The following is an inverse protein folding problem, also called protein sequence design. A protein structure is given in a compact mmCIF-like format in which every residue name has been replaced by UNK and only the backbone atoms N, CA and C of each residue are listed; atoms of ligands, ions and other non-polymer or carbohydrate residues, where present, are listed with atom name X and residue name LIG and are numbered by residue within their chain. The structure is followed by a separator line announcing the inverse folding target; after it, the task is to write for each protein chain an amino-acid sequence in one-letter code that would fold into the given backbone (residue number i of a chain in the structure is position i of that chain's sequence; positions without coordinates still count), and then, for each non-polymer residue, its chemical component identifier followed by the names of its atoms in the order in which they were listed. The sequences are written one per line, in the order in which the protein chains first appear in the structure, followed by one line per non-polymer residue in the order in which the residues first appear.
data_IF_420502555313
#
_entry.id   IF_420502555313
#
_cell.length_a   1.000
_cell.length_b   1.000
_cell.length_c   1.000
_cell.angle_alpha   90.00
_cell.angle_beta   90.00
_cell.angle_gamma   90.00
#
_symmetry.space_group_name_H-M   'P 1'
#
loop_
_entity.id
_entity.type
_entity.pdbx_description
1 polymer ?
#
# COMPACT_ATOMS: atom_id res chain seq x y z
N UNK A 1 -35.56 -27.69 66.72
CA UNK A 1 -35.55 -26.21 67.27
C UNK A 1 -34.24 -25.53 66.74
N UNK A 2 -34.65 -24.37 66.64
CA UNK A 2 -33.73 -22.92 66.89
C UNK A 2 -32.34 -23.09 67.88
N UNK A 3 -31.57 -22.48 67.58
CA UNK A 3 -31.27 -21.03 67.48
C UNK A 3 -30.00 -20.63 66.54
N UNK A 4 -29.83 -19.84 65.39
CA UNK A 4 -30.24 -18.15 65.27
C UNK A 4 -28.96 -17.65 66.61
N UNK A 5 -27.90 -16.64 65.93
CA UNK A 5 -27.23 -15.69 66.14
C UNK A 5 -25.59 -16.31 67.03
N UNK A 6 -25.06 -16.30 66.01
CA UNK A 6 -23.64 -14.82 65.75
C UNK A 6 -23.31 -14.58 64.51
N UNK A 7 -23.78 -13.08 64.63
CA UNK A 7 -23.23 -12.52 63.05
C UNK A 7 -22.44 -10.83 63.66
N UNK A 8 -21.25 -10.31 62.95
CA UNK A 8 -20.77 -9.22 63.23
C UNK A 8 -19.13 -9.55 63.48
N UNK A 9 -18.37 -9.96 62.52
CA UNK A 9 -17.38 -8.80 62.67
C UNK A 9 -16.44 -9.49 61.26
N UNK A 10 -16.51 -9.48 60.41
CA UNK A 10 -15.31 -9.86 58.78
C UNK A 10 -15.27 -8.73 57.93
N UNK A 11 -15.21 -7.64 58.40
CA UNK A 11 -15.32 -6.10 57.01
C UNK A 11 -14.62 -5.30 56.96
N UNK A 12 -13.43 -5.04 56.54
CA UNK A 12 -12.69 -3.89 56.80
C UNK A 12 -11.19 -4.45 57.04
N UNK A 13 -10.37 -4.80 55.81
CA UNK A 13 -9.12 -4.39 55.78
C UNK A 13 -8.72 -5.43 54.46
N UNK A 14 -9.62 -5.06 53.08
CA UNK A 14 -8.82 -5.18 51.88
C UNK A 14 -7.60 -4.13 51.89
N UNK A 15 -6.33 -4.30 52.03
CA UNK A 15 -5.58 -3.19 51.62
C UNK A 15 -5.31 -3.15 50.48
N UNK A 16 -5.52 -1.78 50.00
CA UNK A 16 -5.60 -0.77 48.97
C UNK A 16 -3.91 -0.66 48.40
N UNK A 17 -3.20 -1.68 48.17
CA UNK A 17 -1.96 -2.06 48.29
C UNK A 17 -1.93 -1.30 46.98
N UNK A 18 -1.02 -0.33 46.88
CA UNK A 18 -0.48 0.59 45.53
C UNK A 18 -0.16 -0.68 44.63
N UNK A 19 -0.32 -0.79 43.23
CA UNK A 19 -0.37 -2.31 42.31
C UNK A 19 0.90 -1.15 41.70
N UNK A 20 2.32 -1.05 42.34
CA UNK A 20 2.89 -0.78 40.79
C UNK A 20 2.82 -1.13 39.74
N UNK A 21 2.82 -0.09 38.45
CA UNK A 21 2.56 -0.38 37.39
C UNK A 21 3.95 -0.13 36.30
N UNK A 22 3.88 -0.99 35.57
CA UNK A 22 5.69 -1.06 34.95
C UNK A 22 5.46 -0.07 33.45
N UNK A 23 6.13 0.48 33.12
CA UNK A 23 6.65 1.33 31.92
C UNK A 23 6.77 0.47 31.43
N UNK A 24 6.42 -0.07 29.87
CA UNK A 24 7.12 -0.96 28.96
C UNK A 24 7.31 0.34 27.79
N UNK A 25 8.61 -0.25 27.16
CA UNK A 25 9.02 -0.16 25.87
C UNK A 25 8.59 -0.65 24.88
N UNK A 26 7.87 -0.67 23.90
CA UNK A 26 7.01 -2.14 23.18
C UNK A 26 7.49 -1.27 21.88
N UNK A 27 8.65 -2.31 20.92
CA UNK A 27 8.41 -2.19 19.55
C UNK A 27 7.34 -3.17 18.78
N UNK A 28 7.53 -2.29 17.38
CA UNK A 28 6.60 -2.72 16.50
C UNK A 28 4.73 -1.87 16.33
N UNK A 29 4.08 -1.72 16.96
CA UNK A 29 2.70 -0.94 17.50
C UNK A 29 1.95 -1.19 18.42
N UNK A 30 1.84 0.04 19.26
CA UNK A 30 1.42 -0.29 20.73
C UNK A 30 1.70 0.96 21.48
N UNK A 31 1.29 0.93 22.63
CA UNK A 31 1.15 1.67 23.85
C UNK A 31 2.23 2.13 24.61
N UNK A 32 3.26 3.34 24.83
CA UNK A 32 4.32 2.97 26.44
C UNK A 32 3.39 4.12 27.12
N UNK A 33 4.00 3.81 27.83
CA UNK A 33 4.24 4.79 28.93
C UNK A 33 5.60 5.37 29.38
N UNK A 34 5.06 6.58 29.53
CA UNK A 34 6.71 7.51 29.98
C UNK A 34 6.10 8.73 31.27
N UNK A 35 6.97 8.74 31.65
CA UNK A 35 6.76 10.03 33.00
C UNK A 35 7.55 11.11 32.96
N UNK A 36 6.85 12.26 32.80
CA UNK A 36 7.93 13.83 32.61
C UNK A 36 7.77 14.16 33.89
N UNK A 37 9.27 14.84 34.30
CA UNK A 37 9.42 15.68 35.48
C UNK A 37 8.74 16.65 35.75
N UNK A 38 8.13 17.33 36.57
CA UNK A 38 7.58 18.81 37.11
C UNK A 38 8.23 19.30 38.30
N UNK A 39 8.26 18.59 39.28
CA UNK A 39 9.06 19.16 40.49
C UNK A 39 9.37 17.89 41.23
N UNK A 40 10.53 17.87 42.49
CA UNK A 40 10.37 17.54 44.04
C UNK A 40 9.55 17.73 44.64
N UNK A 41 9.66 16.08 45.07
CA UNK A 41 8.32 16.39 46.84
C UNK A 41 9.14 16.54 47.69
N UNK A 42 8.60 16.31 48.90
CA UNK A 42 9.30 16.10 50.20
C UNK A 42 9.16 14.70 50.66
N UNK A 43 8.11 14.30 50.27
CA UNK A 43 7.77 12.88 50.36
C UNK A 43 8.98 11.81 50.26
N UNK A 44 9.28 11.08 51.46
CA UNK A 44 10.56 10.13 51.47
C UNK A 44 10.21 9.18 50.60
N UNK A 45 10.68 8.18 49.01
CA UNK A 45 10.80 7.18 48.93
C UNK A 45 11.52 5.82 49.60
N UNK A 46 11.53 4.89 49.05
CA UNK A 46 11.92 3.51 49.67
C UNK A 46 13.33 3.40 50.15
N UNK A 47 14.09 4.55 49.64
CA UNK A 47 15.71 4.69 48.99
C UNK A 47 15.81 5.34 49.92
N UNK A 48 14.63 6.71 50.83
CA UNK A 48 15.05 7.47 51.79
C UNK A 48 15.09 8.46 50.63
N UNK A 49 15.27 8.72 49.08
CA UNK A 49 15.55 9.75 48.60
C UNK A 49 14.01 10.51 48.16
N UNK A 50 14.00 11.82 47.97
CA UNK A 50 12.70 12.42 48.04
C UNK A 50 11.75 11.96 46.35
N UNK A 51 10.83 11.74 46.47
CA UNK A 51 9.91 11.40 44.96
C UNK A 51 9.75 12.43 44.64
N UNK A 52 9.72 11.99 43.18
CA UNK A 52 9.34 13.49 42.17
C UNK A 52 7.85 13.26 41.93
N UNK A 53 7.27 14.24 41.63
CA UNK A 53 6.10 14.60 40.91
C UNK A 53 6.26 14.78 39.43
N UNK A 54 5.20 13.90 38.76
CA UNK A 54 5.91 13.54 37.47
C UNK A 54 3.87 13.99 36.60
N UNK A 55 3.82 13.92 35.35
CA UNK A 55 2.84 13.63 34.44
C UNK A 55 3.22 12.01 34.09
N UNK A 56 2.20 12.02 33.93
CA UNK A 56 2.21 10.27 33.59
C UNK A 56 1.45 10.28 32.18
N UNK A 57 1.78 9.86 31.26
CA UNK A 57 1.47 10.27 29.41
C UNK A 57 2.09 9.22 28.97
N UNK A 58 0.80 8.70 28.17
CA UNK A 58 0.98 7.05 27.12
C UNK A 58 1.02 7.85 25.82
N UNK A 59 2.01 7.03 25.28
CA UNK A 59 2.42 7.32 23.92
C UNK A 59 1.92 6.37 22.99
N UNK A 60 1.11 6.81 22.06
CA UNK A 60 0.77 5.57 21.17
C UNK A 60 1.90 5.75 20.00
N UNK A 61 2.46 4.50 19.89
CA UNK A 61 3.34 4.15 18.64
C UNK A 61 3.21 3.40 17.49
N UNK A 62 3.56 3.56 16.17
CA UNK A 62 3.39 2.79 15.29
C UNK A 62 4.47 2.65 14.43
N UNK A 63 5.01 1.56 14.14
CA UNK A 63 6.13 1.66 13.44
C UNK A 63 7.34 2.62 13.59
N UNK A 64 7.37 2.16 15.46
CA UNK A 64 8.41 3.19 16.06
C UNK A 64 8.33 4.44 15.81
N UNK A 65 7.53 5.27 15.61
CA UNK A 65 7.00 6.70 15.60
C UNK A 65 6.10 6.70 16.74
N UNK A 66 6.69 7.75 17.65
CA UNK A 66 5.22 8.33 18.58
C UNK A 66 4.89 9.13 17.69
N UNK A 67 3.49 8.74 17.66
CA UNK A 67 2.39 9.50 16.94
C UNK A 67 1.08 10.39 17.18
N UNK A 68 0.65 9.81 19.02
CA UNK A 68 -0.34 10.40 19.23
C UNK A 68 0.42 10.62 20.98
N UNK A 69 0.16 10.90 21.61
CA UNK A 69 0.51 11.86 23.13
C UNK A 69 -0.57 12.00 24.10
N UNK A 70 -0.92 11.16 24.67
CA UNK A 70 -2.19 11.59 25.99
C UNK A 70 -1.59 11.44 27.18
N UNK A 71 -2.14 12.62 27.79
CA UNK A 71 -2.33 12.68 29.64
C UNK A 71 -2.58 11.59 30.51
N UNK A 72 -2.29 10.88 30.91
CA UNK A 72 -3.28 10.03 32.23
C UNK A 72 -4.08 10.85 33.55
N UNK A 73 -2.68 11.52 34.17
CA UNK A 73 -2.20 12.63 35.11
C UNK A 73 -1.04 12.75 35.85
N UNK A 74 -1.44 12.88 37.18
CA UNK A 74 -0.04 12.64 38.18
C UNK A 74 0.53 11.52 38.67
N UNK A 75 1.61 11.53 38.69
CA UNK A 75 2.39 10.08 39.71
C UNK A 75 3.29 10.54 40.37
N UNK A 76 3.91 9.85 41.42
CA UNK A 76 5.17 9.63 41.84
C UNK A 76 5.89 8.67 41.59
N UNK A 77 7.40 9.29 41.43
CA UNK A 77 8.48 8.30 41.08
C UNK A 77 9.53 8.71 41.57
N UNK A 78 10.23 7.41 41.87
CA UNK A 78 11.77 7.65 41.89
C UNK A 78 12.55 8.44 41.00
N UNK A 79 13.98 9.18 41.19
CA UNK A 79 15.30 8.96 40.30
C UNK A 79 14.42 9.84 39.36
N UNK A 80 13.76 11.28 39.80
CA UNK A 80 13.22 12.23 38.95
C UNK A 80 12.28 11.85 37.54
N UNK A 81 11.39 11.15 38.06
CA UNK A 81 10.75 10.16 37.26
C UNK A 81 11.69 8.81 36.09
N UNK A 82 12.67 8.71 36.13
CA UNK A 82 13.19 8.08 35.26
C UNK A 82 12.99 6.17 36.64
N UNK A 83 12.05 6.47 36.30
CA UNK A 83 11.87 4.63 37.25
C UNK A 83 10.88 4.03 36.44
N UNK A 84 10.65 2.69 36.69
CA UNK A 84 10.10 1.77 35.96
C UNK A 84 8.95 1.35 36.38
N UNK A 85 8.84 2.23 37.92
CA UNK A 85 7.58 1.91 38.74
C UNK A 85 7.09 3.16 39.06
N UNK A 86 5.55 3.34 39.57
CA UNK A 86 5.29 4.40 39.63
C UNK A 86 3.93 4.60 40.69
N UNK A 87 3.67 6.19 41.49
CA UNK A 87 2.36 5.66 42.30
C UNK A 87 1.36 6.84 41.75
N UNK A 88 0.53 6.20 41.29
CA UNK A 88 -0.78 7.09 40.59
C UNK A 88 -1.77 8.05 41.56
N UNK A 89 -1.30 9.40 41.21
CA UNK A 89 -2.04 10.56 42.05
C UNK A 89 -3.41 11.08 41.94
N UNK A 90 -4.15 10.56 41.99
CA UNK A 90 -5.71 11.32 42.01
C UNK A 90 -5.58 12.78 42.41
N UNK A 91 -6.50 13.56 42.12
CA UNK A 91 -7.26 14.68 42.19
C UNK A 91 -6.98 15.34 43.56
N UNK A 92 -7.96 14.31 44.22
CA UNK A 92 -8.33 14.80 45.63
C UNK A 92 -7.00 14.58 46.19
N UNK A 93 -6.06 13.68 46.18
CA UNK A 93 -4.56 13.74 46.49
C UNK A 93 -3.48 14.62 46.30
N UNK A 94 -4.25 14.95 45.12
CA UNK A 94 -3.28 16.19 44.55
C UNK A 94 -3.32 17.44 45.16
N UNK A 95 -5.15 17.68 45.46
CA UNK A 95 -5.12 18.83 46.15
C UNK A 95 -4.58 18.75 47.91
N UNK A 96 -4.73 17.36 48.68
CA UNK A 96 -4.18 17.41 49.88
C UNK A 96 -3.04 17.53 49.63
N UNK A 97 -2.20 17.10 48.71
CA UNK A 97 -0.43 17.38 48.94
C UNK A 97 0.13 19.28 48.85
N UNK A 98 -0.95 19.66 47.89
CA UNK A 98 -0.36 21.06 48.05
C UNK A 98 -1.10 21.79 48.79
N UNK A 99 -2.06 21.28 49.71
CA UNK A 99 -2.35 22.02 50.88
C UNK A 99 -1.67 21.88 52.40
N UNK A 100 -0.98 20.60 52.02
CA UNK A 100 -0.14 20.19 52.97
C UNK A 100 1.64 20.97 52.75
N UNK A 101 1.75 21.46 51.98
CA UNK A 101 2.74 22.00 51.16
C UNK A 101 3.63 20.87 50.94
N UNK A 102 3.84 19.81 50.75
CA UNK A 102 4.40 18.39 49.93
C UNK A 102 4.69 19.57 48.66
N UNK A 103 4.08 19.62 47.67
CA UNK A 103 3.85 19.97 46.31
C UNK A 103 3.49 21.89 46.18
N UNK A 104 4.15 22.07 44.85
CA UNK A 104 3.74 23.89 45.05
C UNK A 104 2.34 23.84 44.81
N UNK A 105 1.67 24.89 45.65
CA UNK A 105 0.53 25.49 44.68
C UNK A 105 0.17 25.92 43.07
N UNK A 106 1.56 26.18 42.95
CA UNK A 106 1.39 26.48 41.18
C UNK A 106 1.67 25.19 40.53
N UNK A 107 1.53 24.39 40.80
CA UNK A 107 1.16 23.15 39.83
C UNK A 107 -0.51 23.17 39.50
N UNK A 108 -0.99 23.06 38.49
CA UNK A 108 -2.16 22.83 37.71
C UNK A 108 -2.98 21.44 37.95
N UNK A 109 -4.00 21.81 38.26
CA UNK A 109 -5.20 20.50 38.99
C UNK A 109 -4.79 19.56 37.72
N UNK A 110 -5.15 19.78 36.42
CA UNK A 110 -4.83 18.86 35.34
C UNK A 110 -3.33 19.40 34.37
N UNK A 111 -2.99 18.44 33.86
CA UNK A 111 -1.59 18.35 33.36
C UNK A 111 -1.74 19.42 32.40
N UNK A 112 -1.41 20.48 31.71
CA UNK A 112 -1.10 21.27 30.46
C UNK A 112 -0.35 20.13 29.45
N UNK A 113 -0.31 19.43 28.73
CA UNK A 113 0.36 18.78 27.55
C UNK A 113 -0.69 19.16 26.45
N UNK A 114 0.10 19.95 25.15
CA UNK A 114 -0.03 20.17 23.84
C UNK A 114 -0.39 18.79 23.58
N UNK A 115 -1.38 17.98 23.66
CA UNK A 115 -1.58 17.06 22.54
C UNK A 115 -2.30 17.11 21.34
N UNK A 116 -0.73 16.70 20.82
CA UNK A 116 -0.61 17.12 19.31
C UNK A 116 0.20 16.08 18.41
N UNK A 117 -0.34 15.74 17.05
CA UNK A 117 0.35 14.71 16.35
C UNK A 117 1.98 15.38 16.64
N UNK A 118 2.77 14.62 17.43
CA UNK A 118 4.09 14.30 17.17
C UNK A 118 4.50 13.76 16.08
N UNK A 119 4.59 14.04 14.53
CA UNK A 119 4.98 13.78 13.37
C UNK A 119 6.49 14.27 13.49
N UNK A 120 7.40 13.86 13.53
CA UNK A 120 8.83 14.28 13.10
C UNK A 120 9.43 14.72 11.89
N UNK A 121 9.81 15.51 12.31
CA UNK A 121 10.38 16.57 10.56
C UNK A 121 10.73 15.33 9.19
N UNK A 122 11.59 14.79 10.05
CA UNK A 122 11.84 13.41 8.72
C UNK A 122 11.11 12.74 8.09
N UNK A 123 10.03 12.28 9.17
CA UNK A 123 8.52 12.04 8.47
C UNK A 123 8.16 12.41 7.47
N UNK A 124 7.90 14.01 7.35
CA UNK A 124 7.36 14.19 5.88
C UNK A 124 7.91 14.25 4.95
N UNK A 125 9.69 14.01 5.05
CA UNK A 125 10.56 13.80 3.52
C UNK A 125 10.56 12.72 3.44
N UNK A 126 10.22 11.78 3.92
CA UNK A 126 10.04 10.21 3.22
C UNK A 126 8.63 10.34 2.51
N UNK A 127 7.19 10.94 3.05
CA UNK A 127 6.32 11.22 2.40
C UNK A 127 6.46 12.13 0.93
N UNK A 128 7.48 12.60 1.08
CA UNK A 128 7.46 13.58 -0.18
C UNK A 128 8.23 12.63 -0.59
N UNK A 129 9.27 11.94 -1.10
CA UNK A 129 9.96 11.18 -1.30
C UNK A 129 9.15 10.13 -2.18
N UNK A 130 8.18 9.26 -1.73
CA UNK A 130 7.21 8.39 -1.81
C UNK A 130 6.70 8.88 -2.92
N UNK A 131 5.57 10.10 -2.68
CA UNK A 131 4.83 11.03 -3.86
C UNK A 131 5.39 11.55 -4.85
N UNK A 132 7.56 11.79 -5.04
CA UNK A 132 7.87 12.31 -5.73
C UNK A 132 7.57 10.55 -6.95
N UNK A 133 7.87 9.57 -6.10
CA UNK A 133 8.95 8.25 -6.92
C UNK A 133 7.35 7.92 -7.71
N UNK A 134 6.32 8.13 -7.25
CA UNK A 134 4.81 7.55 -7.46
C UNK A 134 4.69 8.64 -8.79
N UNK A 135 5.20 9.99 -8.78
CA UNK A 135 4.75 10.93 -9.76
C UNK A 135 5.62 10.72 -10.74
N UNK A 136 7.03 9.84 -10.41
CA UNK A 136 8.04 9.50 -11.77
C UNK A 136 7.24 8.72 -12.23
N UNK A 137 6.67 7.30 -11.70
CA UNK A 137 6.29 6.29 -12.60
C UNK A 137 5.07 6.31 -13.37
N UNK A 138 3.93 7.67 -12.80
CA UNK A 138 2.81 7.66 -13.78
C UNK A 138 3.65 8.39 -15.02
N UNK A 139 4.56 9.51 -14.71
CA UNK A 139 4.91 10.68 -15.56
C UNK A 139 5.84 9.78 -16.51
N UNK A 140 6.60 8.60 -16.78
CA UNK A 140 7.25 7.72 -17.70
C UNK A 140 5.76 6.94 -18.39
N UNK A 141 5.09 6.28 -17.27
CA UNK A 141 3.75 5.02 -17.92
C UNK A 141 3.15 6.27 -19.11
N UNK A 142 2.77 7.80 -18.72
CA UNK A 142 2.02 8.63 -19.68
C UNK A 142 2.75 9.01 -20.82
N UNK A 143 4.55 9.41 -20.31
CA UNK A 143 5.22 9.74 -21.69
C UNK A 143 5.13 8.33 -23.03
N UNK A 144 5.67 7.17 -21.90
CA UNK A 144 5.54 6.11 -23.18
C UNK A 144 4.12 5.70 -23.64
N UNK A 145 3.13 6.19 -23.17
CA UNK A 145 1.86 6.26 -23.99
C UNK A 145 1.44 7.07 -24.95
N UNK A 146 2.58 8.64 -24.76
CA UNK A 146 2.13 9.59 -26.02
C UNK A 146 3.47 8.86 -26.90
N UNK A 147 4.75 8.46 -26.59
CA UNK A 147 5.43 8.14 -27.68
C UNK A 147 5.23 6.80 -28.73
N UNK A 148 4.00 6.30 -27.94
CA UNK A 148 3.42 4.89 -28.85
C UNK A 148 2.63 5.62 -29.92
N UNK A 149 1.71 6.53 -29.17
CA UNK A 149 0.13 6.85 -30.23
C UNK A 149 1.63 8.21 -31.42
N UNK A 150 2.53 8.80 -30.98
CA UNK A 150 3.23 10.02 -31.68
C UNK A 150 3.76 9.25 -32.45
N UNK A 151 4.45 7.85 -32.14
CA UNK A 151 5.19 6.76 -32.98
C UNK A 151 3.81 6.77 -34.13
N UNK A 152 2.54 6.23 -34.21
CA UNK A 152 1.68 6.00 -35.17
C UNK A 152 0.99 7.51 -35.56
N UNK A 153 1.36 8.42 -35.37
CA UNK A 153 0.96 9.59 -36.57
C UNK A 153 -0.58 9.58 -37.27
N UNK A 154 -0.72 9.18 -38.13
CA UNK A 154 -2.19 9.89 -38.33
C UNK A 154 -2.65 8.21 -38.34
N UNK A 155 -2.42 6.90 -38.25
CA UNK A 155 -3.06 6.10 -37.99
C UNK A 155 -4.37 5.91 -37.23
N UNK A 156 -5.23 5.17 -38.23
CA UNK A 156 -6.89 5.25 -37.00
C UNK A 156 -6.20 4.89 -35.68
N UNK A 157 -7.33 4.97 -34.65
CA UNK A 157 -7.00 4.39 -33.14
C UNK A 157 -7.49 3.26 -33.27
N UNK A 158 -8.39 2.29 -33.84
CA UNK A 158 -8.24 1.22 -33.63
C UNK A 158 -6.91 0.69 -34.57
N UNK A 159 -6.61 0.62 -35.72
CA UNK A 159 -5.29 0.14 -36.20
C UNK A 159 -3.89 0.39 -34.78
N UNK A 160 -4.26 0.94 -34.10
CA UNK A 160 -2.68 1.54 -33.11
C UNK A 160 -3.05 0.37 -32.07
N UNK A 161 -4.54 0.15 -31.91
CA UNK A 161 -5.08 -0.38 -30.80
C UNK A 161 -4.83 -1.81 -31.24
N UNK A 162 -5.06 -2.31 -32.19
CA UNK A 162 -4.35 -3.61 -33.03
C UNK A 162 -2.59 -3.97 -33.10
N UNK A 163 -2.10 -2.84 -33.54
CA UNK A 163 -0.58 -3.11 -33.31
C UNK A 163 -0.14 -2.98 -32.34
N UNK A 164 -0.41 -2.33 -30.73
CA UNK A 164 -0.33 -2.45 -29.74
C UNK A 164 -0.38 -3.89 -28.84
N UNK A 165 -1.64 -4.49 -29.66
CA UNK A 165 -1.81 -5.37 -29.06
C UNK A 165 -1.44 -6.54 -29.38
N UNK A 166 -0.74 -6.66 -30.91
CA UNK A 166 0.23 -7.86 -31.34
C UNK A 166 1.52 -7.48 -30.78
N UNK A 167 1.74 -6.17 -30.82
CA UNK A 167 3.28 -5.84 -29.76
C UNK A 167 3.50 -6.49 -28.69
N UNK A 168 2.29 -6.41 -27.76
CA UNK A 168 2.22 -7.15 -26.44
C UNK A 168 2.38 -8.65 -26.41
N UNK A 169 1.64 -8.76 -27.47
CA UNK A 169 1.56 -10.65 -27.88
C UNK A 169 3.03 -11.07 -27.99
N UNK A 170 3.55 -10.57 -28.92
CA UNK A 170 4.89 -11.36 -29.32
C UNK A 170 5.61 -10.56 -28.09
N UNK A 171 5.78 -9.81 -27.36
CA UNK A 171 6.59 -9.74 -26.65
C UNK A 171 6.48 -10.36 -24.95
N UNK A 172 4.93 -11.20 -24.77
CA UNK A 172 4.53 -12.03 -23.71
C UNK A 172 5.84 -12.97 -23.51
N UNK A 173 6.74 -13.30 -24.00
CA UNK A 173 7.50 -14.58 -23.83
C UNK A 173 8.68 -13.89 -22.97
N UNK A 174 9.27 -12.56 -23.47
CA UNK A 174 10.27 -11.73 -22.83
C UNK A 174 11.46 -11.08 -24.06
N UNK A 175 10.95 -12.01 -25.56
CA UNK A 175 11.76 -11.57 -26.66
C UNK A 175 10.72 -10.95 -27.51
N UNK A 176 11.23 -10.31 -28.70
CA UNK A 176 10.41 -10.34 -29.87
C UNK A 176 12.00 -9.62 -31.16
N UNK A 177 11.77 -11.11 -31.63
CA UNK A 177 12.82 -11.50 -32.89
C UNK A 177 12.67 -10.48 -34.30
N UNK A 178 13.57 -10.08 -35.12
CA UNK A 178 13.35 -9.01 -36.15
C UNK A 178 12.20 -9.49 -37.39
N UNK A 179 12.55 -10.96 -37.33
CA UNK A 179 11.19 -12.04 -38.14
C UNK A 179 10.01 -11.58 -37.67
N UNK A 180 9.63 -11.48 -36.44
CA UNK A 180 8.58 -11.27 -36.06
C UNK A 180 7.63 -9.87 -36.31
N UNK A 181 8.49 -8.68 -36.28
CA UNK A 181 8.50 -7.47 -36.72
C UNK A 181 8.30 -7.54 -37.97
N UNK A 182 8.11 -8.09 -38.86
CA UNK A 182 8.22 -8.05 -39.99
C UNK A 182 6.83 -8.80 -40.43
N UNK A 183 6.10 -9.72 -39.97
CA UNK A 183 5.24 -10.53 -39.44
C UNK A 183 3.95 -9.32 -39.14
N UNK A 184 4.29 -9.17 -37.84
CA UNK A 184 3.41 -8.03 -36.94
C UNK A 184 3.18 -6.67 -37.96
N UNK A 185 4.10 -6.60 -38.84
CA UNK A 185 4.07 -5.23 -39.84
C UNK A 185 2.70 -5.29 -41.02
N UNK A 186 3.17 -6.84 -41.56
CA UNK A 186 2.28 -7.26 -42.73
C UNK A 186 0.80 -7.54 -42.32
N UNK A 187 0.89 -8.50 -41.44
CA UNK A 187 -0.42 -8.74 -40.45
C UNK A 187 -0.95 -7.81 -40.05
N UNK A 188 -0.54 -6.48 -39.45
CA UNK A 188 -1.62 -5.23 -39.02
C UNK A 188 -1.81 -4.48 -40.18
N UNK A 189 -1.00 -4.61 -41.49
CA UNK A 189 -1.14 -3.66 -42.59
C UNK A 189 -2.48 -4.19 -43.49
N UNK A 190 -2.89 -5.57 -43.38
CA UNK A 190 -3.19 -6.85 -44.04
C UNK A 190 -5.02 -6.39 -43.14
N UNK A 191 -5.21 -6.20 -42.21
CA UNK A 191 -6.01 -6.13 -41.09
C UNK A 191 -6.69 -4.65 -41.29
N UNK A 192 -5.77 -3.70 -41.28
CA UNK A 192 -6.08 -2.13 -40.91
C UNK A 192 -6.09 -1.74 -42.88
N UNK A 193 -5.65 -2.37 -43.67
CA UNK A 193 -5.46 -1.15 -45.21
C UNK A 193 -4.20 -0.41 -44.98
N UNK A 194 -3.50 0.11 -43.26
CA UNK A 194 -2.61 1.09 -43.26
C UNK A 194 -1.91 0.68 -43.67
N UNK A 195 -0.38 1.42 -44.39
CA UNK A 195 0.72 0.93 -44.52
C UNK A 195 1.54 1.43 -43.35
N UNK A 196 2.29 0.03 -42.49
CA UNK A 196 3.02 0.33 -41.45
C UNK A 196 4.66 -0.50 -41.58
N UNK A 197 5.32 0.76 -41.02
CA UNK A 197 6.84 0.85 -41.45
C UNK A 197 7.14 -0.32 -40.12
N UNK A 198 8.32 -1.44 -40.62
CA UNK A 198 8.22 -2.52 -39.52
C UNK A 198 9.68 -1.85 -38.52
N UNK A 199 10.09 -0.99 -38.83
CA UNK A 199 10.78 0.22 -38.05
C UNK A 199 10.17 1.01 -36.51
N UNK A 200 8.98 0.85 -37.36
CA UNK A 200 7.98 1.73 -36.53
C UNK A 200 7.55 0.58 -35.12
N UNK A 201 7.52 -0.58 -35.74
CA UNK A 201 6.74 -1.99 -35.08
C UNK A 201 7.88 -2.35 -34.63
N UNK A 202 9.09 -1.97 -34.78
CA UNK A 202 10.50 -2.29 -33.40
C UNK A 202 10.49 -1.33 -32.33
N UNK A 203 9.87 -0.17 -32.44
CA UNK A 203 9.98 0.85 -31.37
C UNK A 203 8.69 0.63 -30.40
N UNK A 204 7.39 0.30 -31.07
CA UNK A 204 6.32 0.46 -30.06
C UNK A 204 6.58 -1.09 -29.46
N UNK A 205 7.16 -2.55 -29.53
CA UNK A 205 7.60 -3.34 -29.54
C UNK A 205 8.61 -3.17 -28.54
N UNK A 206 9.60 -2.21 -28.41
CA UNK A 206 10.70 -2.17 -27.33
C UNK A 206 9.83 -1.67 -26.28
N UNK A 207 8.69 -0.79 -26.76
CA UNK A 207 7.36 0.11 -25.57
C UNK A 207 6.78 -0.74 -24.94
N UNK A 208 6.32 -2.09 -25.55
CA UNK A 208 5.37 -3.05 -24.89
C UNK A 208 5.65 -3.57 -23.61
N UNK A 209 5.24 -4.38 -23.27
CA UNK A 209 4.80 -4.85 -21.99
C UNK A 209 4.87 -6.26 -21.74
N UNK A 210 5.57 -7.07 -21.16
CA UNK A 210 5.17 -8.83 -21.12
C UNK A 210 4.49 -8.93 -20.18
N UNK A 211 4.63 -8.33 -18.62
CA UNK A 211 3.29 -8.66 -17.62
C UNK A 211 2.38 -7.58 -17.77
N UNK A 212 1.41 -7.34 -18.35
CA UNK A 212 -0.03 -6.71 -18.56
C UNK A 212 -0.57 -6.87 -17.25
N UNK A 213 -1.38 -5.90 -16.84
CA UNK A 213 -2.47 -6.27 -15.35
C UNK A 213 -3.85 -5.86 -16.06
N UNK A 214 -5.05 -6.24 -15.86
CA UNK A 214 -5.98 -6.57 -15.76
C UNK A 214 -6.43 -5.25 -16.03
N UNK A 215 -6.09 -4.23 -15.94
CA UNK A 215 -6.18 -2.49 -16.32
C UNK A 215 -5.61 -2.44 -17.76
N UNK A 216 -4.53 -2.85 -17.88
CA UNK A 216 -3.82 -2.34 -19.28
C UNK A 216 -4.68 -3.14 -20.58
N UNK A 217 -5.37 -5.04 -20.22
CA UNK A 217 -6.02 -5.21 -21.00
C UNK A 217 -7.38 -4.56 -21.45
N UNK A 218 -7.96 -3.62 -20.35
CA UNK A 218 -9.37 -3.53 -20.75
C UNK A 218 -8.95 -1.78 -21.27
N UNK A 219 -7.99 -1.21 -21.29
CA UNK A 219 -7.55 -0.22 -22.03
C UNK A 219 -7.21 -0.17 -23.36
N UNK A 220 -6.69 -1.63 -23.63
CA UNK A 220 -6.41 -2.42 -24.91
C UNK A 220 -7.88 -2.12 -25.49
N UNK A 221 -8.82 -2.84 -25.19
CA UNK A 221 -10.48 -3.42 -25.60
C UNK A 221 -11.13 -1.95 -25.37
N UNK A 222 -10.69 -0.88 -24.86
CA UNK A 222 -11.92 0.34 -24.37
C UNK A 222 -12.24 1.09 -25.39
N UNK A 223 -13.24 1.43 -25.85
CA UNK A 223 -13.99 2.02 -26.76
C UNK A 223 -13.84 1.40 -28.24
N UNK A 224 -13.83 0.45 -28.38
CA UNK A 224 -13.47 -0.65 -29.64
C UNK A 224 -14.89 -1.34 -29.84
N UNK A 225 -15.43 -1.24 -31.24
CA UNK A 225 -16.58 -2.02 -31.63
C UNK A 225 -16.13 -3.33 -31.34
N UNK A 226 -17.11 -4.45 -31.62
CA UNK A 226 -16.95 -5.88 -31.50
C UNK A 226 -16.79 -6.45 -33.09
N UNK A 227 -16.15 -5.18 -34.24
CA UNK A 227 -15.35 -5.70 -35.58
C UNK A 227 -14.36 -5.56 -35.23
N UNK A 228 -13.84 -4.81 -34.21
CA UNK A 228 -12.38 -4.10 -34.25
C UNK A 228 -12.28 -4.89 -33.36
N UNK A 229 -12.68 -5.38 -31.87
CA UNK A 229 -12.12 -6.53 -30.97
C UNK A 229 -12.00 -7.57 -31.70
N UNK A 230 -12.85 -8.32 -32.71
CA UNK A 230 -12.23 -9.43 -33.87
C UNK A 230 -11.70 -9.15 -34.72
N UNK A 231 -10.81 -8.26 -34.89
CA UNK A 231 -10.08 -7.97 -35.69
C UNK A 231 -8.64 -7.86 -35.14
N UNK A 232 -9.13 -7.23 -33.77
CA UNK A 232 -7.49 -7.09 -32.98
C UNK A 232 -6.91 -8.67 -32.11
N UNK A 233 -8.40 -9.04 -31.74
CA UNK A 233 -7.84 -10.95 -31.51
C UNK A 233 -7.22 -11.27 -32.98
N UNK A 234 -7.87 -11.59 -34.09
CA UNK A 234 -7.40 -12.68 -35.17
C UNK A 234 -5.79 -11.89 -35.58
N UNK A 235 -5.38 -10.26 -35.52
CA UNK A 235 -3.72 -9.61 -34.82
C UNK A 235 -3.35 -10.78 -34.15
N UNK A 236 -3.40 -10.24 -32.77
CA UNK A 236 -2.87 -10.96 -31.58
C UNK A 236 -2.91 -12.98 -31.54
N UNK A 237 -4.20 -13.25 -32.54
CA UNK A 237 -3.56 -14.79 -32.69
C UNK A 237 -2.61 -15.22 -33.84
N UNK A 238 -3.13 -14.21 -34.80
CA UNK A 238 -1.81 -14.47 -35.58
C UNK A 238 -0.58 -14.51 -35.39
N UNK A 239 0.26 -13.77 -34.28
CA UNK A 239 1.14 -13.67 -33.69
C UNK A 239 1.83 -14.03 -32.91
N UNK A 240 1.17 -14.84 -31.82
CA UNK A 240 1.06 -15.57 -31.22
C UNK A 240 1.01 -17.51 -31.82
N UNK A 241 0.34 -17.46 -32.41
CA UNK A 241 0.86 -19.02 -33.62
C UNK A 241 2.18 -18.76 -34.49
N UNK A 242 2.71 -17.43 -34.65
CA UNK A 242 3.73 -17.88 -35.51
C UNK A 242 5.08 -19.20 -35.61
N UNK A 243 5.47 -19.42 -34.45
CA UNK A 243 6.11 -20.54 -33.97
C UNK A 243 5.22 -21.93 -34.49
N UNK A 244 4.13 -21.87 -34.73
CA UNK A 244 2.88 -22.90 -34.93
C UNK A 244 3.48 -23.70 -33.50
N UNK A 245 3.13 -22.68 -32.46
CA UNK A 245 2.64 -23.15 -31.02
C UNK A 245 2.28 -22.58 -30.11
N UNK A 246 1.36 -22.59 -29.19
CA UNK A 246 0.92 -21.27 -28.45
C UNK A 246 1.78 -21.74 -26.96
N UNK A 247 2.90 -20.85 -26.75
CA UNK A 247 3.36 -21.23 -25.05
C UNK A 247 2.32 -20.77 -24.17
N UNK A 248 2.80 -21.09 -22.84
CA UNK A 248 1.93 -21.04 -21.83
C UNK A 248 1.83 -19.27 -21.41
N UNK A 249 2.49 -18.87 -21.69
CA UNK A 249 2.14 -17.38 -21.60
C UNK A 249 1.29 -16.33 -22.33
N UNK A 250 1.50 -16.96 -24.11
CA UNK A 250 1.01 -16.51 -25.50
C UNK A 250 -0.84 -16.75 -24.63
N UNK A 251 -1.05 -18.39 -24.44
CA UNK A 251 -2.22 -18.71 -24.03
C UNK A 251 -2.88 -17.79 -23.00
N UNK A 252 -1.98 -17.24 -21.86
CA UNK A 252 -2.21 -16.57 -20.87
C UNK A 252 -3.08 -15.19 -21.46
N UNK A 253 -1.70 -14.49 -22.29
CA UNK A 253 -2.72 -12.99 -22.92
C UNK A 253 -3.92 -13.54 -23.99
N UNK A 254 -3.43 -14.18 -24.77
CA UNK A 254 -5.03 -14.30 -25.40
C UNK A 254 -5.99 -14.89 -24.62
N UNK A 255 -5.97 -15.81 -23.57
CA UNK A 255 -7.39 -15.67 -22.40
C UNK A 255 -7.80 -14.47 -21.42
N UNK A 256 -6.76 -13.73 -21.14
CA UNK A 256 -6.90 -12.29 -20.62
C UNK A 256 -7.84 -11.73 -21.49
N UNK A 257 -6.89 -11.32 -22.40
CA UNK A 257 -7.58 -10.26 -23.44
C UNK A 257 -8.81 -10.97 -23.87
N UNK A 258 -9.31 -11.95 -24.28
CA UNK A 258 -10.81 -12.59 -24.57
C UNK A 258 -11.87 -12.37 -23.61
N UNK A 259 -11.07 -12.48 -22.24
CA UNK A 259 -11.97 -12.52 -21.23
C UNK A 259 -12.67 -11.52 -21.40
N UNK A 260 -11.78 -9.93 -21.38
CA UNK A 260 -11.94 -8.98 -21.35
C UNK A 260 -13.05 -8.14 -22.26
N UNK A 261 -12.70 -8.53 -23.79
CA UNK A 261 -13.41 -8.31 -24.94
C UNK A 261 -14.66 -9.57 -24.64
N UNK A 262 -15.12 -10.24 -23.52
CA UNK A 262 -16.21 -11.13 -23.57
C UNK A 262 -16.72 -11.88 -24.58
N UNK A 263 -15.19 -12.04 -25.45
CA UNK A 263 -15.51 -13.28 -26.53
C UNK A 263 -15.68 -14.44 -25.70
N UNK A 264 -16.93 -15.59 -26.62
CA UNK A 264 -16.45 -16.53 -26.49
C UNK A 264 -15.71 -17.53 -26.76
N UNK A 265 -15.26 -18.87 -25.89
CA UNK A 265 -14.52 -19.62 -26.11
C UNK A 265 -14.33 -20.20 -28.18
N UNK A 266 -15.63 -20.90 -28.38
CA UNK A 266 -15.80 -21.42 -29.86
C UNK A 266 -15.92 -19.56 -30.70
N UNK A 267 -15.60 -18.74 -30.80
CA UNK A 267 -15.85 -17.61 -31.32
C UNK A 267 -14.04 -17.29 -31.50
N UNK A 268 -13.44 -17.36 -30.30
CA UNK A 268 -11.73 -17.71 -30.25
C UNK A 268 -11.16 -19.03 -31.25
N UNK A 269 -12.03 -19.92 -30.88
CA UNK A 269 -11.45 -21.53 -31.50
C UNK A 269 -11.75 -21.17 -33.16
N UNK A 270 -12.27 -20.43 -33.45
CA UNK A 270 -12.97 -20.33 -35.28
C UNK A 270 -12.23 -19.09 -35.66
N UNK A 271 -11.71 -18.06 -34.75
CA UNK A 271 -10.67 -16.96 -35.38
C UNK A 271 -9.44 -17.82 -35.43
N UNK A 272 -8.92 -18.80 -34.13
CA UNK A 272 -7.54 -19.52 -34.42
C UNK A 272 -7.69 -20.43 -35.29
N UNK A 273 -8.41 -21.32 -36.24
CA UNK A 273 -9.09 -21.81 -37.16
C UNK A 273 -8.46 -21.28 -38.33
N UNK A 274 -9.07 -20.22 -38.10
CA UNK A 274 -9.16 -19.13 -39.63
C UNK A 274 -7.73 -18.65 -40.12
N UNK A 275 -7.11 -17.95 -38.55
CA UNK A 275 -5.61 -17.57 -39.08
C UNK A 275 -4.42 -18.99 -39.17
N UNK A 276 -4.57 -20.31 -38.49
CA UNK A 276 -3.96 -21.12 -38.94
C UNK A 276 -4.21 -21.74 -40.56
N UNK A 277 -5.28 -21.60 -40.77
CA UNK A 277 -5.47 -21.81 -42.35
C UNK A 277 -4.64 -21.00 -43.20
N UNK A 278 -5.04 -19.85 -43.03
CA UNK A 278 -4.59 -18.42 -43.51
C UNK A 278 -2.76 -18.23 -43.46
N UNK A 279 -2.16 -19.34 -42.88
CA UNK A 279 -0.46 -19.50 -42.67
C UNK A 279 -0.72 -20.40 -43.35
N UNK A 280 -1.12 -21.36 -43.21
CA UNK A 280 -0.61 -22.18 -44.69
C UNK A 280 -0.62 -22.50 -45.62
N UNK A 281 -1.69 -21.42 -46.25
CA UNK A 281 -1.83 -20.86 -47.74
C UNK A 281 -0.81 -20.08 -48.21
N UNK A 282 -0.03 -19.46 -47.02
CA UNK A 282 1.32 -18.63 -47.54
C UNK A 282 2.61 -19.31 -47.60
N UNK A 283 2.50 -20.60 -46.91
CA UNK A 283 3.90 -21.34 -47.18
C UNK A 283 4.06 -21.36 -48.25
N UNK A 284 3.35 -21.64 -49.33
CA UNK A 284 2.99 -22.37 -50.31
C UNK A 284 3.75 -22.08 -51.68
N UNK A 285 3.72 -20.56 -51.84
CA UNK A 285 4.88 -19.94 -52.70
C UNK A 285 6.13 -19.34 -52.10
#
# INVERSE_FOLDING_TARGET
MRPIYVLLMALGFQIFGAQDAEARRGGGSGYSEGLEFVEMTSMPGENGSPLALCVLVKTQNVLFLDVWRTQKGYALAENRCDASSYIPVTSDQLKVFKMSGVISSEVPDEPQVKTGLAIPYWAWAIIAGLVALIGIKLRRKAGRKSARRDLMGDASPAAIAILDAMCHAAKADGHVSPSELIEIAEAAQKMTGEKIDPKRVAEMAKLAESNLTDQDYKRLVAGRTEDEKEVMMRGVLFVAVADGKLDSKEQQFVGKLAGVMQMPATKIQALLGDVVAARSGNTAT
#
